data_IF_434431901610
#
_entry.id   IF_434431901610
#
_cell.length_a   1.000
_cell.length_b   1.000
_cell.length_c   1.000
_cell.angle_alpha   90.00
_cell.angle_beta   90.00
_cell.angle_gamma   90.00
#
_symmetry.space_group_name_H-M   'P 1'
#
loop_
_entity.id
_entity.type
_entity.pdbx_description
1 polymer ?
#
# COMPACT_ATOMS: atom_id res chain seq x y z
N UNK A 1 9.15 -13.63 -17.86
CA UNK A 1 9.19 -13.01 -16.65
C UNK A 1 8.33 -12.33 -16.34
N UNK A 2 8.17 -12.33 -15.10
CA UNK A 2 7.88 -11.45 -13.58
C UNK A 2 8.08 -9.55 -13.88
N UNK A 3 8.21 -8.51 -14.71
CA UNK A 3 8.66 -7.23 -14.66
C UNK A 3 8.63 -7.31 -12.85
N UNK A 4 9.89 -6.88 -12.29
CA UNK A 4 9.46 -6.49 -11.19
C UNK A 4 9.53 -4.59 -11.11
N UNK A 5 8.20 -4.71 -10.81
CA UNK A 5 8.03 -3.08 -10.94
C UNK A 5 8.82 -2.42 -9.67
N UNK A 6 9.61 -1.50 -10.47
CA UNK A 6 10.39 -0.42 -9.25
C UNK A 6 8.76 -0.12 -8.38
N UNK A 7 9.58 0.51 -6.83
CA UNK A 7 8.88 1.02 -6.06
C UNK A 7 7.93 2.27 -6.84
N UNK A 8 8.27 2.93 -8.06
CA UNK A 8 7.45 4.44 -8.40
C UNK A 8 6.18 3.54 -9.34
N UNK A 9 6.73 2.99 -10.12
CA UNK A 9 6.01 1.53 -11.07
C UNK A 9 4.71 1.64 -10.17
N UNK A 10 4.75 0.95 -9.19
CA UNK A 10 3.78 0.50 -8.10
C UNK A 10 2.42 1.96 -7.81
N UNK A 11 3.45 2.70 -7.52
CA UNK A 11 3.16 4.20 -7.19
C UNK A 11 2.27 4.29 -8.04
N UNK A 12 2.52 4.26 -9.34
CA UNK A 12 1.73 4.56 -10.75
C UNK A 12 0.78 4.37 -10.73
N UNK A 13 0.56 2.78 -10.60
CA UNK A 13 -0.71 1.66 -11.02
C UNK A 13 -1.40 2.30 -9.93
N UNK A 14 -1.23 2.26 -8.62
CA UNK A 14 -1.98 3.06 -7.55
C UNK A 14 -2.53 3.78 -7.76
N UNK A 15 -2.28 4.55 -8.30
CA UNK A 15 -2.79 6.33 -8.33
C UNK A 15 -3.50 5.87 -9.79
N UNK A 16 -3.41 5.32 -10.81
CA UNK A 16 -4.39 5.48 -11.59
C UNK A 16 -5.57 4.62 -11.72
N UNK A 17 -5.51 3.25 -10.78
CA UNK A 17 -6.62 2.65 -10.32
C UNK A 17 -7.79 3.61 -9.28
N UNK A 18 -7.11 4.42 -8.43
CA UNK A 18 -7.49 5.33 -8.02
C UNK A 18 -8.14 6.75 -8.63
N UNK A 19 -7.72 7.29 -9.64
CA UNK A 19 -8.29 7.79 -10.50
C UNK A 19 -9.19 7.10 -11.24
N UNK A 20 -9.28 5.83 -11.75
CA UNK A 20 -10.71 5.62 -12.37
C UNK A 20 -11.42 4.85 -11.83
N UNK A 21 -11.75 4.40 -10.52
CA UNK A 21 -12.19 4.55 -9.81
C UNK A 21 -13.35 6.32 -9.07
N UNK A 22 -12.59 6.79 -8.74
CA UNK A 22 -12.83 8.15 -8.95
C UNK A 22 -13.65 8.50 -10.19
N UNK A 23 -13.14 8.33 -11.12
CA UNK A 23 -14.17 9.09 -12.58
C UNK A 23 -15.24 7.85 -12.86
N UNK A 24 -15.46 6.94 -12.37
CA UNK A 24 -16.30 6.08 -12.07
C UNK A 24 -17.77 6.51 -11.46
N UNK A 25 -17.24 6.89 -10.30
CA UNK A 25 -18.25 7.37 -9.13
C UNK A 25 -19.03 8.62 -9.37
N UNK A 26 -18.07 9.48 -9.50
CA UNK A 26 -17.94 10.67 -10.14
C UNK A 26 -19.60 10.42 -11.42
N UNK A 27 -18.84 9.94 -12.25
CA UNK A 27 -19.67 9.72 -13.06
C UNK A 27 -21.26 9.33 -13.05
N UNK A 28 -20.65 8.18 -12.23
CA UNK A 28 -22.66 7.67 -12.08
C UNK A 28 -23.16 8.88 -11.17
N UNK A 29 -22.52 9.62 -10.16
CA UNK A 29 -22.86 10.22 -9.12
C UNK A 29 -23.66 11.51 -10.37
N UNK A 30 -23.26 12.14 -11.59
CA UNK A 30 -23.73 13.03 -12.09
C UNK A 30 -24.89 13.44 -12.96
N UNK A 31 -25.14 11.97 -13.12
CA UNK A 31 -26.85 11.80 -13.40
C UNK A 31 -27.71 11.75 -12.44
N UNK A 32 -28.40 12.04 -11.48
CA UNK A 32 -28.78 11.99 -10.29
C UNK A 32 -28.94 13.50 -9.99
N UNK A 33 -27.80 13.85 -10.24
CA UNK A 33 -27.44 15.69 -9.88
C UNK A 33 -27.91 16.20 -11.21
N UNK A 34 -27.99 15.69 -12.36
CA UNK A 34 -28.05 16.51 -13.48
C UNK A 34 -29.55 16.02 -13.72
N UNK A 35 -30.43 15.08 -13.53
CA UNK A 35 -31.70 15.05 -13.44
C UNK A 35 -32.39 15.61 -12.05
N UNK A 36 -32.02 15.85 -11.30
CA UNK A 36 -32.30 16.83 -9.62
C UNK A 36 -32.37 18.11 -10.51
N UNK A 37 -31.10 18.80 -11.17
CA UNK A 37 -31.72 19.83 -11.13
C UNK A 37 -32.26 20.15 -12.77
N UNK A 38 -32.75 19.50 -13.75
CA UNK A 38 -33.61 19.57 -14.17
C UNK A 38 -34.68 19.46 -14.06
N UNK A 39 -35.21 18.40 -13.53
CA UNK A 39 -36.71 18.80 -12.74
C UNK A 39 -36.80 19.94 -11.89
N UNK A 40 -35.97 20.31 -11.16
CA UNK A 40 -35.82 21.34 -10.20
C UNK A 40 -36.17 22.77 -11.34
N UNK A 41 -35.39 22.91 -12.31
CA UNK A 41 -35.60 24.00 -13.51
C UNK A 41 -36.88 24.01 -14.12
N UNK A 42 -37.54 22.78 -14.45
CA UNK A 42 -38.57 22.45 -15.24
C UNK A 42 -40.30 22.56 -14.14
N UNK A 43 -39.83 22.27 -12.99
CA UNK A 43 -40.99 22.28 -11.76
C UNK A 43 -41.01 23.42 -11.23
N UNK A 44 -40.03 24.12 -10.72
CA UNK A 44 -40.29 24.86 -10.07
C UNK A 44 -39.74 26.34 -10.61
N UNK A 45 -40.55 27.26 -10.73
CA UNK A 45 -40.21 28.83 -11.55
C UNK A 45 -39.89 29.67 -10.70
N UNK A 46 -39.74 29.04 -9.34
CA UNK A 46 -39.48 29.91 -8.23
C UNK A 46 -37.91 29.36 -7.90
N UNK A 47 -37.55 28.29 -8.09
CA UNK A 47 -36.31 27.76 -7.79
C UNK A 47 -35.32 28.48 -9.45
N UNK A 48 -35.64 28.87 -10.64
CA UNK A 48 -35.39 29.18 -11.60
C UNK A 48 -35.08 31.05 -11.08
N UNK A 49 -36.34 31.53 -10.56
CA UNK A 49 -35.86 33.17 -9.82
C UNK A 49 -34.77 33.18 -9.09
N UNK A 50 -34.52 32.25 -8.26
CA UNK A 50 -33.60 32.32 -6.73
C UNK A 50 -31.98 32.30 -7.63
N UNK A 51 -32.09 31.59 -8.66
CA UNK A 51 -30.45 30.51 -8.77
C UNK A 51 -30.45 31.38 -10.11
N UNK A 52 -28.70 32.35 -10.15
CA UNK A 52 -28.11 32.67 -11.06
C UNK A 52 -27.95 31.22 -11.80
N UNK A 53 -27.36 31.28 -13.31
CA UNK A 53 -26.47 30.48 -14.09
C UNK A 53 -25.49 29.77 -13.47
N UNK A 54 -24.71 30.51 -12.93
CA UNK A 54 -23.46 30.07 -12.44
C UNK A 54 -23.86 29.18 -10.87
N UNK A 55 -24.67 29.47 -10.31
CA UNK A 55 -25.30 28.61 -9.56
C UNK A 55 -26.06 26.82 -9.62
N UNK A 56 -26.40 27.32 -10.74
CA UNK A 56 -26.94 26.13 -11.50
C UNK A 56 -25.84 25.29 -11.69
N UNK A 57 -24.69 25.76 -12.66
CA UNK A 57 -23.41 25.17 -12.91
C UNK A 57 -23.05 24.27 -11.61
N UNK A 58 -22.74 24.87 -10.51
CA UNK A 58 -22.09 24.67 -9.64
C UNK A 58 -22.74 23.38 -8.88
N UNK A 59 -24.30 23.50 -8.80
CA UNK A 59 -24.72 22.73 -7.93
C UNK A 59 -24.86 21.10 -8.88
N UNK A 60 -24.63 21.51 -10.33
CA UNK A 60 -24.58 20.20 -11.78
C UNK A 60 -22.93 19.42 -11.33
N UNK A 61 -22.05 20.29 -10.77
CA UNK A 61 -20.50 19.63 -11.10
C UNK A 61 -20.05 19.24 -9.58
N UNK A 62 -20.98 19.93 -8.50
CA UNK A 62 -20.28 19.42 -6.89
C UNK A 62 -20.75 18.48 -6.97
N UNK A 63 -21.31 17.46 -6.44
CA UNK A 63 -21.77 16.49 -5.87
C UNK A 63 -21.26 15.46 -6.79
N UNK A 64 -20.80 15.87 -8.10
CA UNK A 64 -20.40 14.32 -8.94
C UNK A 64 -18.72 14.78 -8.07
N UNK A 65 -18.49 15.92 -8.37
CA UNK A 65 -16.43 16.58 -7.60
C UNK A 65 -16.39 15.81 -6.11
N UNK A 66 -17.76 15.96 -5.61
CA UNK A 66 -17.37 15.42 -4.01
C UNK A 66 -17.45 13.48 -4.19
N UNK A 67 -18.18 13.17 -4.69
CA UNK A 67 -18.18 11.49 -5.07
C UNK A 67 -17.03 11.18 -5.80
N UNK A 68 -16.14 11.74 -6.89
CA UNK A 68 -14.87 11.31 -7.12
C UNK A 68 -14.15 11.59 -6.12
N UNK A 69 -13.80 12.85 -5.46
CA UNK A 69 -13.00 12.82 -4.79
C UNK A 69 -13.20 11.78 -3.22
N UNK A 70 -14.23 11.79 -2.53
CA UNK A 70 -14.58 10.92 -1.70
C UNK A 70 -13.89 9.44 -2.31
N UNK A 71 -14.31 8.86 -2.78
CA UNK A 71 -14.18 7.49 -3.99
C UNK A 71 -12.40 7.69 -3.87
N UNK A 72 -11.39 8.72 -4.71
CA UNK A 72 -10.45 8.77 -4.76
C UNK A 72 -9.50 8.38 -3.08
N UNK A 73 -10.11 9.10 -2.30
CA UNK A 73 -9.42 9.32 -1.30
C UNK A 73 -9.61 8.22 -0.23
N UNK A 74 -10.67 6.81 -0.74
CA UNK A 74 -10.93 5.59 -0.15
C UNK A 74 -11.03 4.79 -0.93
N UNK A 75 -9.78 4.11 -1.77
CA UNK A 75 -10.31 3.10 -3.01
C UNK A 75 -10.54 1.79 -1.81
N UNK A 76 -10.34 1.52 -0.79
CA UNK A 76 -10.77 0.49 0.08
C UNK A 76 -12.11 0.59 0.89
N UNK A 77 -12.92 1.26 0.65
CA UNK A 77 -14.22 1.71 1.37
C UNK A 77 -14.95 1.07 0.35
N UNK A 78 -14.98 1.51 -0.83
CA UNK A 78 -16.00 1.64 -2.03
C UNK A 78 -16.53 0.31 -2.62
N UNK A 79 -17.16 -0.48 -1.67
CA UNK A 79 -18.35 -1.19 -2.20
C UNK A 79 -19.74 -1.03 -1.04
N UNK A 80 -20.61 -0.03 -0.92
CA UNK A 80 -21.64 0.08 -0.11
C UNK A 80 -21.82 -1.12 -0.55
N UNK A 81 -23.32 -1.89 0.45
CA UNK A 81 -24.08 -2.95 0.46
C UNK A 81 -25.39 -2.54 0.34
N UNK A 82 -25.53 -1.08 -0.41
CA UNK A 82 -26.53 -0.48 -0.34
C UNK A 82 -26.75 -0.39 -2.13
N UNK A 83 -25.71 0.10 -2.64
CA UNK A 83 -25.35 -0.10 -4.41
C UNK A 83 -25.78 -1.04 -4.78
N UNK A 84 -25.36 -2.26 -4.30
CA UNK A 84 -25.36 -3.79 -4.97
C UNK A 84 -26.69 -4.38 -5.05
N UNK A 85 -27.66 -4.16 -4.45
CA UNK A 85 -28.98 -4.22 -4.62
C UNK A 85 -29.84 -3.51 -5.76
N UNK A 86 -28.84 -2.52 -6.34
CA UNK A 86 -29.71 -2.05 -7.73
C UNK A 86 -28.83 -2.67 -8.93
N UNK A 87 -27.50 -3.70 -8.67
CA UNK A 87 -26.69 -4.18 -9.58
C UNK A 87 -26.71 -5.71 -9.53
N UNK A 88 -27.84 -6.13 -9.02
CA UNK A 88 -28.23 -7.64 -9.40
C UNK A 88 -27.94 -8.20 -10.82
N UNK A 89 -28.57 -7.34 -11.93
CA UNK A 89 -27.78 -7.78 -13.40
C UNK A 89 -26.79 -7.72 -13.57
N UNK A 90 -25.57 -7.92 -12.80
CA UNK A 90 -24.35 -7.66 -12.92
C UNK A 90 -23.68 -9.09 -12.53
N UNK A 91 -24.01 -10.16 -11.72
CA UNK A 91 -24.05 -11.51 -11.29
C UNK A 91 -23.14 -12.35 -12.43
N UNK A 92 -23.15 -12.49 -13.38
CA UNK A 92 -22.15 -12.92 -13.89
C UNK A 92 -20.54 -12.46 -14.46
N UNK A 93 -20.61 -10.79 -14.27
CA UNK A 93 -19.19 -10.28 -14.43
C UNK A 93 -18.61 -10.96 -12.52
N UNK A 94 -19.30 -11.63 -11.22
CA UNK A 94 -18.36 -11.52 -10.17
C UNK A 94 -17.86 -13.17 -10.01
N UNK A 95 -18.67 -13.81 -10.91
CA UNK A 95 -18.25 -15.22 -11.23
C UNK A 95 -17.19 -15.32 -11.86
N UNK A 96 -16.98 -14.28 -12.94
CA UNK A 96 -15.94 -14.49 -13.93
C UNK A 96 -14.70 -14.03 -13.20
N UNK A 97 -15.01 -12.96 -12.48
CA UNK A 97 -13.45 -12.09 -11.61
C UNK A 97 -13.23 -13.39 -9.99
N UNK A 98 -14.12 -14.38 -9.92
CA UNK A 98 -13.66 -15.03 -9.08
C UNK A 98 -12.31 -15.71 -9.55
N UNK A 99 -12.96 -16.66 -10.40
CA UNK A 99 -12.11 -17.32 -11.54
C UNK A 99 -10.72 -16.17 -12.01
N UNK A 100 -10.91 -15.28 -12.28
CA UNK A 100 -9.64 -14.73 -12.80
C UNK A 100 -8.90 -13.94 -11.43
N UNK A 101 -8.94 -14.10 -10.23
CA UNK A 101 -8.65 -13.84 -8.69
C UNK A 101 -7.79 -15.42 -8.35
N UNK A 102 -8.68 -16.49 -8.95
CA UNK A 102 -8.16 -17.83 -8.24
C UNK A 102 -7.07 -18.44 -9.58
N UNK A 103 -6.81 -17.41 -10.91
CA UNK A 103 -6.12 -18.11 -11.63
C UNK A 103 -4.70 -17.20 -11.30
N UNK A 104 -5.12 -15.82 -10.55
CA UNK A 104 -4.00 -14.81 -10.22
C UNK A 104 -3.61 -15.47 -8.81
N UNK A 105 -4.09 -16.04 -8.04
CA UNK A 105 -3.38 -16.50 -7.12
C UNK A 105 -2.66 -17.62 -7.40
N UNK A 106 -3.06 -18.65 -8.12
CA UNK A 106 -2.14 -19.80 -8.64
C UNK A 106 -0.96 -19.16 -9.34
N UNK A 107 -0.84 -18.12 -9.88
CA UNK A 107 0.11 -17.66 -10.90
C UNK A 107 1.15 -16.65 -9.82
N UNK A 108 0.69 -16.33 -8.78
CA UNK A 108 1.15 -15.76 -7.79
C UNK A 108 2.04 -16.55 -7.40
N UNK A 109 1.47 -17.91 -6.85
CA UNK A 109 2.20 -18.98 -5.92
C UNK A 109 3.36 -19.57 -7.14
N UNK A 110 2.94 -19.71 -8.18
CA UNK A 110 3.72 -20.33 -9.14
C UNK A 110 4.74 -19.23 -9.83
N UNK A 111 4.66 -18.34 -9.88
CA UNK A 111 5.58 -17.37 -9.49
C UNK A 111 6.74 -17.23 -7.80
N UNK A 112 6.27 -16.96 -6.90
CA UNK A 112 6.54 -17.01 -5.57
C UNK A 112 7.89 -18.58 -5.89
N UNK A 113 7.51 -19.68 -6.30
CA UNK A 113 7.88 -21.27 -6.34
C UNK A 113 9.03 -20.69 -7.25
N UNK A 114 9.09 -20.22 -8.87
CA UNK A 114 9.34 -19.67 -9.76
C UNK A 114 11.09 -18.83 -8.83
N UNK A 115 10.66 -17.58 -8.14
CA UNK A 115 11.37 -16.88 -7.51
C UNK A 115 12.54 -17.48 -6.48
N UNK A 116 12.02 -18.15 -5.63
CA UNK A 116 13.11 -19.23 -4.89
C UNK A 116 13.64 -20.24 -5.05
N UNK A 117 13.23 -20.71 -6.84
CA UNK A 117 14.08 -22.04 -7.52
C UNK A 117 15.22 -21.11 -8.12
N UNK A 118 14.73 -19.53 -8.58
CA UNK A 118 15.74 -18.79 -9.22
C UNK A 118 17.09 -18.44 -8.35
N UNK A 119 16.47 -18.23 -6.55
CA UNK A 119 17.83 -17.42 -5.74
C UNK A 119 18.89 -18.57 -5.25
N UNK A 120 17.64 -20.10 -5.15
CA UNK A 120 18.21 -20.87 -5.10
C UNK A 120 19.50 -21.78 -5.95
N UNK A 121 19.23 -21.86 -7.02
CA UNK A 121 19.99 -21.69 -8.27
C UNK A 121 21.13 -20.60 -8.23
N UNK A 122 20.96 -19.43 -7.95
CA UNK A 122 21.93 -18.40 -8.29
C UNK A 122 23.13 -18.78 -7.21
N UNK A 123 22.69 -19.19 -5.50
CA UNK A 123 23.11 -19.40 -4.33
C UNK A 123 24.09 -21.15 -4.92
N UNK A 124 23.72 -21.32 -5.27
CA UNK A 124 24.22 -22.77 -5.76
C UNK A 124 25.62 -22.52 -6.68
N UNK A 125 25.36 -21.61 -7.65
CA UNK A 125 26.28 -21.14 -8.96
C UNK A 125 27.62 -19.98 -8.07
N UNK A 126 27.22 -19.46 -6.78
CA UNK A 126 27.81 -18.79 -6.25
C UNK A 126 28.78 -19.79 -4.93
N UNK A 127 28.32 -20.80 -4.65
CA UNK A 127 28.46 -22.10 -3.91
C UNK A 127 29.60 -22.82 -5.05
N UNK A 128 29.63 -23.18 -5.86
CA UNK A 128 30.55 -24.26 -6.99
C UNK A 128 31.54 -23.12 -7.31
N UNK A 129 31.43 -21.55 -7.64
CA UNK A 129 32.50 -20.79 -7.60
C UNK A 129 33.47 -20.50 -6.65
N UNK A 130 32.65 -20.35 -5.40
CA UNK A 130 33.97 -20.14 -4.10
C UNK A 130 34.23 -21.61 -4.20
N UNK A 131 33.77 -23.09 -4.52
CA UNK A 131 34.38 -24.04 -4.08
C UNK A 131 35.63 -24.76 -5.25
N UNK A 132 35.49 -24.05 -6.17
CA UNK A 132 36.53 -23.99 -7.49
C UNK A 132 37.49 -23.10 -7.07
N UNK A 133 37.38 -21.88 -6.80
CA UNK A 133 38.51 -21.00 -6.31
C UNK A 133 39.35 -21.73 -5.52
N UNK A 134 38.45 -22.49 -3.65
CA UNK A 134 39.30 -23.00 -3.04
C UNK A 134 39.92 -23.85 -3.25
N UNK A 135 39.32 -25.61 -4.32
CA UNK A 135 40.26 -26.16 -4.93
C UNK A 135 40.97 -25.53 -5.57
N UNK A 136 41.33 -24.45 -6.20
CA UNK A 136 42.75 -23.94 -7.07
C UNK A 136 44.02 -23.62 -6.00
N UNK A 137 43.19 -23.03 -5.10
CA UNK A 137 44.26 -22.12 -3.84
C UNK A 137 44.89 -22.65 -3.01
N UNK A 138 44.65 -24.23 -2.63
CA UNK A 138 45.31 -24.78 -1.42
C UNK A 138 45.92 -26.19 -2.34
N UNK A 139 46.93 -26.45 -1.96
CA UNK A 139 47.95 -27.84 -1.71
C UNK A 139 48.54 -27.92 -0.58
N UNK A 140 47.78 -28.57 0.55
CA UNK A 140 48.42 -28.97 1.65
C UNK A 140 48.18 -28.55 3.09
N UNK A 141 46.57 -28.55 3.08
CA UNK A 141 46.07 -28.66 4.88
C UNK A 141 44.85 -29.92 4.66
N UNK A 142 45.70 -31.04 3.89
CA UNK A 142 45.27 -32.14 4.93
C UNK A 142 44.91 -32.06 6.38
N UNK A 143 44.27 -31.95 7.25
CA UNK A 143 44.20 -32.28 8.82
C UNK A 143 43.70 -31.15 9.83
N UNK A 144 42.80 -30.22 9.31
CA UNK A 144 41.63 -29.67 10.49
C UNK A 144 40.40 -30.63 10.26
N UNK A 145 40.38 -31.53 11.11
CA UNK A 145 39.15 -31.55 11.96
C UNK A 145 38.21 -30.98 12.13
N UNK A 146 36.70 -31.15 11.49
CA UNK A 146 35.49 -30.62 11.56
C UNK A 146 35.12 -29.80 12.97
N UNK A 147 35.81 -28.56 13.12
CA UNK A 147 35.84 -27.79 14.20
C UNK A 147 34.03 -27.80 13.60
N UNK A 148 33.29 -27.80 14.05
CA UNK A 148 32.62 -27.59 15.79
C UNK A 148 31.41 -26.53 16.30
N UNK A 149 30.08 -27.05 16.00
CA UNK A 149 29.17 -26.86 16.13
C UNK A 149 28.95 -25.74 17.33
N UNK A 150 29.89 -25.03 17.73
CA UNK A 150 30.24 -25.09 19.06
C UNK A 150 30.91 -23.76 19.64
N UNK A 151 30.72 -22.48 18.59
CA UNK A 151 30.87 -21.15 18.45
C UNK A 151 30.66 -20.55 17.57
N UNK A 152 28.54 -20.18 17.63
CA UNK A 152 28.10 -19.45 17.16
C UNK A 152 27.35 -18.34 18.14
N UNK A 153 27.64 -18.58 18.96
CA UNK A 153 27.36 -17.39 20.21
C UNK A 153 27.72 -16.45 20.22
N UNK A 154 29.03 -15.61 19.82
CA UNK A 154 29.58 -14.56 20.03
C UNK A 154 29.43 -13.74 18.60
N UNK A 155 29.58 -14.53 17.48
CA UNK A 155 29.78 -13.81 16.24
C UNK A 155 28.68 -13.08 15.38
N UNK A 156 27.11 -14.31 16.10
CA UNK A 156 25.77 -13.56 15.70
C UNK A 156 25.54 -12.64 16.54
N UNK A 157 25.89 -12.15 18.00
CA UNK A 157 25.71 -10.75 18.75
C UNK A 157 26.35 -9.83 17.45
N UNK A 158 27.73 -9.51 17.02
CA UNK A 158 27.65 -8.43 16.29
C UNK A 158 27.53 -8.12 15.13
N UNK A 159 26.51 -9.71 14.55
CA UNK A 159 25.79 -9.72 13.42
C UNK A 159 24.08 -8.99 13.51
N UNK A 160 23.91 -9.44 14.51
CA UNK A 160 22.41 -8.86 15.27
C UNK A 160 22.55 -7.31 15.07
N UNK A 161 23.31 -6.59 15.89
CA UNK A 161 23.70 -5.73 15.64
C UNK A 161 24.36 -4.83 14.93
N UNK A 162 24.96 -5.33 13.70
CA UNK A 162 24.99 -4.39 12.18
C UNK A 162 23.50 -4.75 11.42
N UNK A 163 22.48 -5.42 11.52
CA UNK A 163 21.79 -5.25 10.94
C UNK A 163 20.68 -4.48 11.78
N UNK A 164 20.95 -4.45 12.89
CA UNK A 164 19.16 -3.35 13.49
C UNK A 164 20.02 -1.83 12.97
N UNK A 165 21.51 -2.05 13.18
CA UNK A 165 21.95 -0.78 11.99
C UNK A 165 21.69 -0.43 11.04
N UNK A 166 21.57 -1.55 10.29
CA UNK A 166 21.44 -1.38 8.37
C UNK A 166 19.63 -1.13 8.16
N UNK A 167 19.17 -1.37 9.28
CA UNK A 167 17.31 -1.42 9.76
C UNK A 167 17.06 0.25 9.95
N UNK A 168 17.71 0.43 11.18
CA UNK A 168 17.65 1.94 11.56
C UNK A 168 18.33 2.94 10.03
N UNK A 169 19.62 2.80 9.59
CA UNK A 169 19.31 3.41 8.27
C UNK A 169 18.76 3.40 7.37
N UNK A 170 18.00 2.35 6.95
CA UNK A 170 16.65 2.06 6.00
C UNK A 170 15.59 2.81 6.60
N UNK A 171 15.78 2.50 8.14
CA UNK A 171 14.48 3.74 7.67
C UNK A 171 14.56 4.96 7.95
N UNK A 172 15.45 5.63 8.69
CA UNK A 172 16.04 6.70 8.32
C UNK A 172 16.02 7.42 6.52
N UNK A 173 16.75 6.48 5.24
CA UNK A 173 17.06 6.82 4.38
C UNK A 173 15.17 6.67 3.79
N UNK A 174 14.06 6.24 4.33
CA UNK A 174 13.11 6.52 3.80
C UNK A 174 12.25 7.74 3.84
N UNK A 175 12.86 8.45 4.64
CA UNK A 175 12.20 10.09 4.53
C UNK A 175 11.69 10.28 6.14
N UNK A 176 11.37 8.93 6.84
CA UNK A 176 10.83 9.20 8.25
C UNK A 176 11.84 9.93 9.29
N UNK A 177 11.60 11.26 9.94
CA UNK A 177 12.11 11.66 10.47
C UNK A 177 12.03 11.31 12.33
N UNK A 178 12.83 11.12 12.92
CA UNK A 178 12.98 10.09 14.29
C UNK A 178 13.04 11.31 15.06
N UNK A 179 12.39 11.59 15.82
CA UNK A 179 11.58 12.71 16.98
C UNK A 179 12.67 11.85 18.11
N UNK A 180 13.29 11.99 18.46
CA UNK A 180 13.84 11.85 20.09
C UNK A 180 12.55 12.29 21.48
N UNK A 181 12.10 10.48 22.02
CA UNK A 181 11.15 11.09 23.33
C UNK A 181 10.36 9.79 22.98
N UNK A 182 9.59 9.37 24.35
CA UNK A 182 8.35 8.78 24.09
C UNK A 182 7.00 8.81 23.91
N UNK A 183 7.08 10.46 23.53
CA UNK A 183 5.94 11.03 22.98
C UNK A 183 5.56 11.72 22.08
N UNK A 184 4.89 11.73 20.74
CA UNK A 184 4.93 13.20 19.49
C UNK A 184 4.19 13.70 20.36
N UNK A 185 5.29 14.94 20.26
CA UNK A 185 4.42 16.42 20.67
C UNK A 185 3.00 16.70 19.75
N UNK A 186 1.99 17.37 20.05
CA UNK A 186 0.99 17.70 19.79
C UNK A 186 0.97 18.09 17.96
N UNK A 187 1.61 19.10 18.07
CA UNK A 187 2.09 19.64 16.86
C UNK A 187 2.28 18.97 15.61
N UNK A 188 3.22 17.92 15.96
CA UNK A 188 3.43 16.73 15.22
C UNK A 188 2.13 15.47 15.06
N UNK A 189 1.63 15.20 15.67
CA UNK A 189 0.47 14.55 15.76
C UNK A 189 -0.31 15.33 14.88
N UNK A 190 -0.84 16.43 14.82
CA UNK A 190 -1.75 17.07 14.04
C UNK A 190 -1.41 17.42 12.50
N UNK A 191 0.43 17.59 12.62
CA UNK A 191 1.15 17.16 11.26
C UNK A 191 1.05 16.06 10.63
N UNK A 192 0.78 15.06 11.20
CA UNK A 192 0.70 13.66 10.56
C UNK A 192 -0.78 13.18 10.28
N UNK A 193 -1.74 13.78 11.25
CA UNK A 193 -2.96 13.49 10.84
C UNK A 193 -3.79 14.58 9.69
N UNK A 194 -3.21 15.48 9.67
CA UNK A 194 -3.72 16.21 8.12
C UNK A 194 -2.76 15.44 7.30
N UNK A 195 -1.88 15.51 6.66
CA UNK A 195 -1.36 14.22 5.83
C UNK A 195 -1.98 12.97 5.86
N UNK A 196 -2.39 12.62 6.58
CA UNK A 196 -3.40 11.53 6.30
C UNK A 196 -4.60 11.69 5.97
N UNK A 197 -5.07 12.78 6.17
CA UNK A 197 -6.98 13.21 6.50
C UNK A 197 -7.42 14.47 5.78
N UNK A 198 -6.64 15.19 4.76
CA UNK A 198 -6.13 16.75 4.06
C UNK A 198 -7.88 17.13 4.01
N UNK A 199 -9.06 16.05 3.38
CA UNK A 199 -10.15 16.51 3.03
C UNK A 199 -10.85 16.54 4.30
N UNK A 200 -10.84 15.81 5.35
CA UNK A 200 -11.46 15.74 6.89
C UNK A 200 -11.25 17.17 7.46
N UNK A 201 -9.52 17.74 7.54
CA UNK A 201 -9.31 19.26 7.63
C UNK A 201 -9.69 20.17 7.11
N UNK A 202 -9.96 19.90 5.70
CA UNK A 202 -10.49 20.85 5.12
C UNK A 202 -12.06 20.82 5.14
N UNK A 203 -12.97 20.05 5.48
CA UNK A 203 -14.03 20.02 5.66
C UNK A 203 -14.14 20.62 7.23
N UNK A 204 -13.43 20.22 8.10
CA UNK A 204 -13.70 20.76 9.83
C UNK A 204 -13.57 21.85 9.84
N UNK A 205 -12.94 22.13 9.34
CA UNK A 205 -12.08 24.11 9.40
C UNK A 205 -13.01 25.05 8.45
N UNK A 206 -13.18 24.43 7.19
CA UNK A 206 -13.67 25.26 5.91
C UNK A 206 -15.30 25.34 5.92
N UNK A 207 -15.52 24.53 6.29
CA UNK A 207 -17.44 24.64 6.43
C UNK A 207 -17.38 25.28 7.54
N UNK A 208 -17.27 25.37 8.55
CA UNK A 208 -17.42 26.48 9.84
C UNK A 208 -16.89 27.99 9.51
N UNK A 209 -16.08 27.86 9.09
CA UNK A 209 -15.27 29.43 8.36
C UNK A 209 -16.10 30.10 7.45
N UNK A 210 -16.49 29.61 6.40
CA UNK A 210 -17.75 30.26 5.59
C UNK A 210 -18.84 30.28 5.91
N UNK A 211 -19.55 29.14 7.14
CA UNK A 211 -21.06 29.26 7.44
C UNK A 211 -20.60 30.72 8.87
N UNK A 212 -19.52 30.55 9.66
CA UNK A 212 -19.08 31.93 10.54
C UNK A 212 -19.41 33.59 9.26
N UNK A 213 -18.75 33.42 8.33
CA UNK A 213 -18.53 34.72 7.22
C UNK A 213 -20.16 34.79 7.25
N UNK A 214 -20.82 33.92 6.78
CA UNK A 214 -22.18 34.50 6.20
C UNK A 214 -22.62 34.21 7.29
N UNK A 215 -22.97 34.02 8.65
CA UNK A 215 -23.31 34.90 10.27
C UNK A 215 -23.17 35.77 10.41
N UNK A 216 -21.80 36.49 10.21
CA UNK A 216 -21.29 37.52 10.13
C UNK A 216 -22.34 38.61 9.78
N UNK A 217 -22.18 38.18 8.13
CA UNK A 217 -23.15 39.27 7.34
C UNK A 217 -24.54 39.46 7.31
N UNK A 218 -25.00 38.73 8.09
CA UNK A 218 -26.51 38.65 8.15
C UNK A 218 -27.20 39.73 8.69
N UNK A 219 -26.49 40.41 9.95
CA UNK A 219 -26.79 41.57 10.65
C UNK A 219 -26.73 43.07 10.15
N UNK A 220 -26.41 43.07 8.98
CA UNK A 220 -26.24 44.95 8.43
C UNK A 220 -27.93 45.03 7.81
N UNK A 221 -28.72 45.35 8.36
CA UNK A 221 -30.08 45.51 7.69
C UNK A 221 -30.14 46.50 6.34
N UNK A 222 -28.90 47.40 6.61
CA UNK A 222 -29.00 48.50 5.78
C UNK A 222 -28.65 48.22 4.06
N UNK A 223 -27.77 47.48 4.10
CA UNK A 223 -27.30 47.56 2.60
C UNK A 223 -28.07 46.36 1.64
N UNK A 224 -28.65 46.88 0.74
CA UNK A 224 -29.13 46.70 -0.57
C UNK A 224 -28.54 45.17 -0.85
N UNK A 225 -29.29 44.05 -0.28
CA UNK A 225 -29.47 42.47 -0.28
C UNK A 225 -28.04 41.94 -1.88
N UNK A 226 -28.67 42.69 -3.01
CA UNK A 226 -27.84 42.10 -3.94
C UNK A 226 -26.47 42.60 -3.89
N UNK A 227 -25.72 43.54 -3.92
CA UNK A 227 -24.50 43.56 -3.36
C UNK A 227 -23.79 42.89 -2.66
N UNK A 228 -24.69 42.57 -1.77
CA UNK A 228 -23.52 41.53 -0.12
C UNK A 228 -23.39 40.30 -0.61
N UNK A 229 -24.73 39.86 -1.75
CA UNK A 229 -25.08 38.29 -2.54
C UNK A 229 -23.41 38.51 -3.02
N UNK A 230 -23.48 39.23 -4.15
CA UNK A 230 -21.80 39.20 -4.91
C UNK A 230 -20.56 38.99 -3.63
N UNK A 231 -20.67 39.98 -2.68
CA UNK A 231 -19.09 39.93 -2.17
C UNK A 231 -19.15 38.64 -1.05
N UNK A 232 -19.67 38.13 -0.87
CA UNK A 232 -20.03 37.05 -0.07
C UNK A 232 -19.38 35.56 -0.96
N UNK A 233 -20.08 35.84 -2.13
CA UNK A 233 -19.55 35.02 -3.07
C UNK A 233 -17.90 34.80 -3.48
N UNK A 234 -17.47 35.84 -3.91
CA UNK A 234 -16.43 36.16 -3.83
C UNK A 234 -14.94 36.33 -2.64
N UNK A 235 -15.79 36.42 -1.79
CA UNK A 235 -14.99 36.27 -0.25
C UNK A 235 -15.08 34.97 -0.13
N UNK A 236 -16.37 34.12 -0.52
CA UNK A 236 -16.29 32.52 0.09
C UNK A 236 -15.32 31.63 -1.08
N UNK A 237 -15.10 32.23 -2.69
CA UNK A 237 -14.29 31.75 -3.10
C UNK A 237 -12.50 32.00 -3.18
N UNK A 238 -12.52 33.29 -2.48
CA UNK A 238 -11.28 33.50 -1.70
C UNK A 238 -11.00 32.48 -0.82
N UNK A 239 -11.62 32.39 0.36
CA UNK A 239 -11.33 31.64 1.46
C UNK A 239 -10.94 30.23 0.87
N UNK A 240 -11.39 29.76 -0.15
CA UNK A 240 -11.60 28.24 -0.32
C UNK A 240 -10.23 28.30 -1.40
N UNK A 241 -10.07 29.11 -1.96
CA UNK A 241 -8.27 29.45 -3.16
C UNK A 241 -7.58 28.99 -1.71
N UNK A 242 -7.27 30.09 -0.87
CA UNK A 242 -6.27 30.50 0.23
C UNK A 242 -6.50 28.64 1.05
N UNK A 243 -7.47 28.27 1.24
CA UNK A 243 -7.43 27.45 1.89
C UNK A 243 -6.85 25.58 0.69
N UNK A 244 -6.88 25.86 -0.04
CA UNK A 244 -6.67 25.08 -0.95
C UNK A 244 -4.79 25.15 -1.39
N UNK A 245 -4.67 26.26 -1.52
CA UNK A 245 -3.42 26.29 -1.50
C UNK A 245 -2.42 26.26 -0.71
N UNK A 246 -3.18 26.83 0.89
CA UNK A 246 -2.56 26.64 2.19
C UNK A 246 -2.01 24.96 2.52
N UNK A 247 -3.24 23.74 1.54
CA UNK A 247 -3.10 22.89 2.29
C UNK A 247 -1.69 22.07 0.77
N UNK A 248 -1.79 22.45 -0.10
CA UNK A 248 -0.90 22.43 -1.55
C UNK A 248 0.38 22.39 -0.89
N UNK A 249 0.85 23.87 -0.30
CA UNK A 249 2.01 24.30 0.33
C UNK A 249 2.30 23.49 1.20
N UNK A 250 1.34 22.96 2.54
CA UNK A 250 1.25 21.98 3.30
C UNK A 250 1.80 20.48 2.88
N UNK A 251 1.19 20.35 2.11
CA UNK A 251 1.46 19.14 1.49
C UNK A 251 2.56 18.49 0.48
N UNK A 252 3.47 19.87 0.29
CA UNK A 252 4.53 19.89 -0.49
C UNK A 252 5.87 19.70 1.00
N UNK A 253 5.61 20.65 1.84
CA UNK A 253 6.28 20.51 2.72
C UNK A 253 6.10 19.57 3.40
N UNK A 254 5.52 18.60 3.91
CA UNK A 254 5.08 17.45 4.14
C UNK A 254 6.16 15.86 3.53
N UNK A 255 5.36 16.38 2.23
CA UNK A 255 6.19 15.07 1.38
C UNK A 255 7.80 15.98 1.31
N UNK A 256 8.19 16.98 1.60
CA UNK A 256 9.83 16.73 1.60
C UNK A 256 10.52 16.54 3.08
N UNK A 257 9.90 16.76 3.95
CA UNK A 257 10.18 16.33 5.48
C UNK A 257 9.71 15.44 5.81
N UNK A 258 9.15 14.44 5.19
CA UNK A 258 8.97 13.08 5.70
C UNK A 258 8.15 13.30 6.74
N UNK A 259 7.39 11.77 7.53
CA UNK A 259 7.08 11.68 8.40
C UNK A 259 7.05 11.58 9.34
N UNK A 260 6.54 12.22 11.01
CA UNK A 260 7.27 12.64 11.65
C UNK A 260 6.93 10.97 12.97
N UNK A 261 7.64 10.44 12.59
CA UNK A 261 7.72 9.13 13.99
C UNK A 261 8.62 9.01 15.12
N UNK A 262 8.12 8.40 16.19
CA UNK A 262 8.90 8.41 17.38
C UNK A 262 9.46 7.64 17.26
N UNK A 263 10.78 7.42 18.31
CA UNK A 263 11.83 6.66 18.55
C UNK A 263 11.04 5.58 19.15
N UNK A 264 9.64 5.44 19.67
CA UNK A 264 9.55 4.05 20.39
C UNK A 264 8.64 3.03 19.37
N UNK A 265 7.65 4.10 18.37
CA UNK A 265 7.25 3.45 16.81
C UNK A 265 7.98 3.32 16.02
N UNK A 266 9.59 3.22 16.01
CA UNK A 266 10.55 2.91 15.35
C UNK A 266 10.66 1.48 15.88
N UNK A 267 11.29 1.40 17.26
CA UNK A 267 11.48 0.71 17.63
C UNK A 267 10.70 -0.74 17.69
N UNK A 268 9.37 -0.05 17.70
CA UNK A 268 8.39 -1.84 17.57
C UNK A 268 7.89 -2.01 16.33
N UNK A 269 8.66 -0.95 14.92
CA UNK A 269 8.65 -1.24 14.17
C UNK A 269 10.22 -2.21 13.58
N UNK A 270 10.59 -2.17 14.05
CA UNK A 270 11.75 -3.02 14.32
C UNK A 270 11.46 -4.43 14.76
N UNK A 271 11.04 -4.41 15.85
CA UNK A 271 10.81 -5.30 16.53
C UNK A 271 9.24 -6.32 15.79
N UNK A 272 8.63 -5.62 15.30
CA UNK A 272 7.68 -6.51 14.35
C UNK A 272 8.54 -6.99 12.96
N UNK A 273 9.57 -6.54 12.58
CA UNK A 273 10.77 -6.89 11.16
C UNK A 273 11.34 -8.21 12.05
N UNK A 274 12.29 -7.78 13.40
CA UNK A 274 12.64 -8.77 13.33
C UNK A 274 11.63 -10.29 14.36
N UNK A 275 10.32 -10.07 14.26
CA UNK A 275 9.62 -11.08 14.37
C UNK A 275 9.24 -11.96 13.14
N UNK A 276 9.11 -10.59 11.97
CA UNK A 276 8.62 -11.44 10.45
C UNK A 276 10.15 -12.44 9.92
N UNK A 277 11.12 -11.65 10.66
CA UNK A 277 12.46 -12.17 10.22
C UNK A 277 12.75 -14.22 10.63
N UNK A 278 12.14 -14.08 12.34
CA UNK A 278 12.33 -15.52 12.82
C UNK A 278 11.86 -16.26 12.38
N UNK A 279 10.23 -15.68 12.05
CA UNK A 279 9.00 -16.57 11.75
C UNK A 279 9.79 -16.98 9.85
N UNK A 280 10.28 -16.28 8.91
CA UNK A 280 10.70 -16.57 7.81
C UNK A 280 12.05 -17.74 8.23
N UNK A 281 13.20 -17.36 9.12
CA UNK A 281 13.66 -18.17 9.17
C UNK A 281 13.43 -19.84 9.88
N UNK A 282 12.09 -19.73 10.54
CA UNK A 282 11.96 -21.33 10.89
C UNK A 282 11.03 -21.89 9.63
N UNK A 283 10.21 -20.90 8.48
CA UNK A 283 9.87 -21.64 7.84
C UNK A 283 10.93 -21.93 7.14
N UNK A 284 12.06 -21.10 6.53
CA UNK A 284 13.32 -21.97 5.61
C UNK A 284 13.98 -23.57 6.30
N UNK A 285 13.72 -23.39 8.03
CA UNK A 285 14.73 -24.04 8.14
C UNK A 285 13.28 -25.38 8.86
N UNK A 286 12.45 -25.44 8.73
CA UNK A 286 11.04 -26.16 8.26
C UNK A 286 11.40 -27.09 7.09
N UNK A 287 10.75 -26.28 5.79
CA UNK A 287 11.34 -26.55 4.57
C UNK A 287 12.66 -27.00 4.52
N UNK A 288 13.73 -26.68 4.94
CA UNK A 288 14.92 -27.48 4.81
C UNK A 288 15.04 -28.72 5.38
N UNK A 289 14.63 -28.93 6.52
CA UNK A 289 14.34 -30.12 7.27
C UNK A 289 13.48 -31.22 6.33
N UNK A 290 12.44 -30.73 5.67
CA UNK A 290 11.21 -31.57 4.52
C UNK A 290 11.95 -31.68 3.72
N UNK A 291 12.81 -31.14 2.93
CA UNK A 291 13.73 -31.36 1.99
C UNK A 291 14.98 -32.86 2.03
N UNK A 292 15.12 -32.44 3.30
CA UNK A 292 16.44 -33.58 4.14
C UNK A 292 16.20 -35.04 3.93
N UNK A 293 14.12 -34.91 4.44
CA UNK A 293 13.50 -36.08 5.03
C UNK A 293 13.00 -36.61 3.05
N UNK A 294 13.24 -36.10 2.09
CA UNK A 294 12.63 -36.16 0.75
C UNK A 294 13.81 -36.85 0.36
N UNK A 295 14.91 -35.99 0.51
CA UNK A 295 15.91 -36.18 -0.53
C UNK A 295 16.85 -37.91 0.45
N UNK A 296 16.35 -38.01 1.80
CA UNK A 296 16.57 -39.70 2.40
C UNK A 296 15.52 -40.61 2.03
N UNK A 297 14.48 -39.87 1.82
CA UNK A 297 13.82 -41.20 1.02
C UNK A 297 13.87 -41.73 -0.21
N UNK A 298 14.22 -40.40 -0.97
CA UNK A 298 14.81 -40.85 -2.44
C UNK A 298 16.07 -41.54 -2.27
N UNK A 299 17.12 -41.38 -1.63
CA UNK A 299 18.47 -42.32 -1.38
C UNK A 299 17.73 -43.49 -1.25
N UNK A 300 16.86 -44.09 -0.28
CA UNK A 300 16.46 -45.15 -0.27
C UNK A 300 15.82 -45.93 -0.96
N UNK A 301 14.76 -45.32 -1.62
CA UNK A 301 14.11 -46.15 -2.68
C UNK A 301 15.53 -46.38 -3.72
N UNK A 302 16.18 -45.79 -4.00
CA UNK A 302 17.15 -45.91 -5.03
C UNK A 302 18.20 -47.02 -4.93
N UNK A 303 18.64 -47.16 -3.08
CA UNK A 303 19.34 -48.40 -3.01
C UNK A 303 18.49 -49.88 -3.08
N UNK A 304 17.40 -49.35 -2.67
CA UNK A 304 16.22 -50.95 -2.98
C UNK A 304 16.21 -51.09 -4.32
N UNK A 305 16.14 -50.23 -5.23
CA UNK A 305 16.25 -50.65 -6.64
C UNK A 305 17.19 -51.47 -7.19
N UNK A 306 18.06 -50.83 -7.15
CA UNK A 306 19.30 -51.02 -6.79
C UNK A 306 19.63 -52.92 -6.75
N UNK A 307 19.96 -52.73 -5.35
CA UNK A 307 19.56 -53.96 -4.11
C UNK A 307 18.37 -54.83 -5.08
N UNK A 308 17.36 -54.93 -5.85
CA UNK A 308 16.50 -55.59 -6.66
C UNK A 308 17.34 -55.84 -8.17
N UNK A 309 17.39 -54.66 -8.45
CA UNK A 309 18.60 -55.56 -9.79
C UNK A 309 19.47 -56.18 -10.12
N UNK A 310 19.77 -56.48 -8.26
CA UNK A 310 21.42 -57.34 -8.30
C UNK A 310 20.57 -58.62 -8.06
N UNK A 311 19.69 -58.53 -7.26
CA UNK A 311 19.07 -59.95 -6.84
C UNK A 311 18.80 -60.44 -8.00
N UNK A 312 18.32 -59.69 -9.01
CA UNK A 312 17.66 -60.09 -10.36
C UNK A 312 18.71 -60.61 -11.31
N UNK A 313 19.94 -60.17 -11.17
CA UNK A 313 21.22 -60.93 -11.99
C UNK A 313 21.64 -62.21 -11.59
N UNK A 314 21.49 -62.46 -10.09
CA UNK A 314 22.17 -63.32 -9.36
C UNK A 314 20.88 -64.59 -9.67
N UNK A 315 19.63 -64.38 -10.04
CA UNK A 315 18.80 -65.14 -10.65
C UNK A 315 18.98 -65.70 -11.39
N UNK A 316 19.22 -64.78 -12.78
CA UNK A 316 19.78 -65.38 -13.82
C UNK A 316 20.93 -65.64 -14.37
N UNK A 317 22.11 -65.42 -13.81
CA UNK A 317 22.95 -66.75 -13.66
C UNK A 317 23.15 -67.63 -13.12
N UNK A 318 22.45 -68.48 -12.23
CA UNK A 318 21.78 -69.43 -11.39
C UNK A 318 21.20 -70.78 -12.52
#
# INVERSE_FOLDING_TARGET
>A
MPRSYTPQEHADVTVWESMKAGFISGGLAAIPTSMGLYAAMNFSPKFVKATNWQSRTALAIMPPLFAFAYVSSNPNHLYPRLLLRTLAAAESKLVHRMHEMASEAEHSKHMAEWTQQHVLKEHREQLKRMSTQKILAQPGMAGQKMIGATTVGDTNEEQEREIDAKFRESIVNSGVRVVPGSSLGVHHKIANFWQENPFKILAGIGIPSVLYIFRGKAGQEHLQMQMKVMHTRVLGQATVITMLLTLMGFKEYMDRTGKFITESDVEARVAQMQQSRIELLNRLQREKMEHEKVAEQRRKAHEADLKMRDAKKLLQDA
#
